data_IF_230478142773
#
_entry.id   IF_230478142773
#
_cell.length_a   1.000
_cell.length_b   1.000
_cell.length_c   1.000
_cell.angle_alpha   90.00
_cell.angle_beta   90.00
_cell.angle_gamma   90.00
#
_symmetry.space_group_name_H-M   'P 1'
#
loop_
_entity.id
_entity.type
_entity.pdbx_description
1 polymer ?
#
# COMPACT_ATOMS: atom_id res chain seq x y z
N UNK A 1 -9.45 0.95 -14.80
CA UNK A 1 -10.29 0.73 -12.98
C UNK A 1 -9.88 0.58 -11.85
N UNK A 2 -10.63 2.13 -11.18
CA UNK A 2 -10.52 3.28 -10.27
C UNK A 2 -10.97 1.68 -9.17
N UNK A 3 -9.83 1.15 -8.35
CA UNK A 3 -9.72 0.40 -7.47
C UNK A 3 -9.03 0.72 -6.25
N UNK A 4 -9.42 0.49 -4.71
CA UNK A 4 -8.71 0.33 -3.60
C UNK A 4 -7.52 -0.90 -3.63
N UNK A 5 -6.16 -0.82 -3.22
CA UNK A 5 -5.39 -2.34 -2.92
C UNK A 5 -6.11 -3.39 -2.21
N UNK A 6 -6.64 -2.45 -0.91
CA UNK A 6 -6.90 -3.50 0.23
C UNK A 6 -8.11 -4.56 -0.29
N UNK A 7 -8.47 -4.29 -1.39
CA UNK A 7 -10.09 -5.35 -2.09
C UNK A 7 -9.19 -5.71 -3.27
N UNK A 8 -8.46 -6.84 -3.75
CA UNK A 8 -7.28 -6.82 -4.79
C UNK A 8 -8.41 -7.12 -5.87
N UNK A 9 -9.82 -7.75 -5.34
CA UNK A 9 -10.81 -7.91 -6.73
C UNK A 9 -11.16 -6.99 -8.38
N UNK A 10 -10.99 -5.76 -7.64
CA UNK A 10 -11.17 -5.10 -8.56
C UNK A 10 -9.83 -5.22 -9.66
N UNK A 11 -8.59 -5.38 -9.16
CA UNK A 11 -6.87 -5.55 -9.77
C UNK A 11 -7.10 -6.96 -10.37
N UNK A 12 -7.82 -7.86 -9.83
CA UNK A 12 -7.64 -8.98 -10.73
C UNK A 12 -8.68 -8.89 -11.99
N UNK A 13 -9.60 -8.31 -11.71
CA UNK A 13 -10.91 -8.04 -13.22
C UNK A 13 -9.79 -7.24 -14.28
N UNK A 14 -9.24 -6.64 -13.52
CA UNK A 14 -8.56 -5.50 -14.66
C UNK A 14 -7.56 -5.84 -15.38
N UNK A 15 -6.66 -7.25 -14.52
CA UNK A 15 -5.86 -7.80 -15.44
C UNK A 15 -6.27 -8.78 -15.91
N UNK A 16 -7.32 -9.64 -15.82
CA UNK A 16 -8.22 -10.48 -16.62
C UNK A 16 -8.92 -9.92 -18.12
N UNK A 17 -9.21 -8.48 -18.06
CA UNK A 17 -9.71 -7.20 -18.81
C UNK A 17 -8.72 -7.04 -19.46
N UNK A 18 -7.32 -7.22 -19.05
CA UNK A 18 -6.36 -6.36 -20.24
C UNK A 18 -6.32 -4.68 -19.82
N UNK A 19 -6.82 -4.09 -18.86
CA UNK A 19 -7.29 -2.84 -18.54
C UNK A 19 -6.70 -2.03 -17.39
N UNK A 20 -5.97 -0.69 -17.57
CA UNK A 20 -5.07 -0.13 -16.77
C UNK A 20 -5.84 -0.15 -15.45
N UNK A 21 -4.98 -0.06 -14.27
CA UNK A 21 -5.72 -0.08 -12.99
C UNK A 21 -5.00 1.35 -12.35
N UNK A 22 -5.97 2.26 -11.55
CA UNK A 22 -5.74 3.06 -10.69
C UNK A 22 -5.75 2.60 -9.16
N UNK A 23 -5.06 2.85 -8.73
CA UNK A 23 -5.09 2.51 -7.18
C UNK A 23 -5.66 3.74 -6.41
N UNK A 24 -6.58 3.60 -5.62
CA UNK A 24 -6.36 5.14 -4.38
C UNK A 24 -6.83 4.55 -2.78
N UNK A 25 -5.74 5.04 -2.03
CA UNK A 25 -5.34 4.52 -0.90
C UNK A 25 -4.96 5.64 0.04
N UNK A 26 -5.21 5.36 1.01
CA UNK A 26 -4.75 6.45 1.89
C UNK A 26 -3.18 5.65 2.49
N UNK A 27 -2.85 4.53 3.32
CA UNK A 27 -1.88 3.91 3.60
C UNK A 27 -2.17 2.24 3.97
N UNK A 28 -1.23 1.16 3.92
CA UNK A 28 -1.64 0.19 4.33
C UNK A 28 -1.43 -0.28 5.35
N UNK A 29 -1.70 -1.08 6.15
CA UNK A 29 -1.23 -1.51 7.79
C UNK A 29 0.17 -2.16 7.74
N UNK A 30 0.14 -3.12 6.49
CA UNK A 30 1.75 -4.24 6.40
C UNK A 30 2.23 -3.05 5.12
N UNK A 31 2.46 -1.94 4.66
CA UNK A 31 3.59 -1.28 4.14
C UNK A 31 4.34 -2.31 2.70
N UNK A 32 2.84 -2.94 2.15
CA UNK A 32 2.99 -4.26 0.77
C UNK A 32 3.18 -2.56 -0.61
N UNK A 33 2.06 -1.66 -0.33
CA UNK A 33 2.26 -0.95 -1.28
C UNK A 33 3.68 -0.27 -1.35
N UNK A 34 4.68 -0.03 -0.55
CA UNK A 34 5.67 0.56 -0.45
C UNK A 34 7.17 -0.65 -1.40
N UNK A 35 6.32 -2.02 -1.43
CA UNK A 35 6.77 -3.24 -1.90
C UNK A 35 6.32 -3.06 -3.26
N UNK A 36 4.93 -2.97 -3.50
CA UNK A 36 4.68 -2.64 -5.17
C UNK A 36 5.36 -1.58 -5.87
N UNK A 37 5.09 -0.56 -5.28
CA UNK A 37 5.60 0.60 -5.87
C UNK A 37 7.29 0.68 -5.97
N UNK A 38 7.71 -0.12 -5.33
CA UNK A 38 9.76 -0.33 -4.86
C UNK A 38 10.14 1.45 -4.38
N UNK A 39 9.03 2.00 -3.12
CA UNK A 39 9.31 2.88 -2.72
C UNK A 39 10.03 2.78 -1.57
N UNK A 40 11.10 3.03 -0.85
CA UNK A 40 11.82 2.42 0.09
C UNK A 40 11.21 3.50 1.17
N UNK A 41 11.20 2.96 2.45
CA UNK A 41 10.03 3.14 3.66
C UNK A 41 11.27 2.33 4.77
N UNK A 42 12.56 3.16 4.95
CA UNK A 42 13.40 2.56 5.78
C UNK A 42 12.50 2.50 7.75
N UNK A 43 13.21 1.76 8.10
CA UNK A 43 12.10 1.13 9.79
C UNK A 43 12.93 1.79 10.19
N UNK A 44 14.30 2.88 10.02
CA UNK A 44 15.28 3.52 11.11
C UNK A 44 14.92 4.72 11.41
N UNK A 45 13.67 5.85 10.61
CA UNK A 45 13.55 6.81 10.18
C UNK A 45 12.19 7.38 9.96
N UNK A 46 11.19 5.92 9.22
CA UNK A 46 9.80 6.02 8.99
C UNK A 46 9.33 5.29 10.57
N UNK A 47 8.47 6.23 11.51
CA UNK A 47 7.80 5.48 12.52
C UNK A 47 6.76 4.83 11.98
N UNK A 48 6.38 3.54 12.29
CA UNK A 48 5.50 2.44 11.78
C UNK A 48 4.17 3.00 12.54
N UNK A 49 2.52 2.64 12.04
CA UNK A 49 1.56 2.59 12.32
C UNK A 49 1.38 2.52 13.67
N UNK A 50 0.51 2.44 14.97
CA UNK A 50 0.51 2.11 16.04
C UNK A 50 1.41 2.23 16.91
N UNK A 51 2.84 3.10 16.60
CA UNK A 51 3.93 2.75 17.38
C UNK A 51 3.35 3.77 18.39
N UNK A 52 2.94 5.27 18.08
CA UNK A 52 3.06 6.48 18.41
C UNK A 52 4.53 7.15 18.64
N UNK A 53 5.61 6.69 17.61
CA UNK A 53 6.65 7.41 17.26
C UNK A 53 6.83 8.31 16.34
N UNK A 54 7.85 9.40 16.83
CA UNK A 54 8.27 10.46 15.62
C UNK A 54 9.37 9.90 15.03
N UNK A 55 9.81 11.20 14.04
CA UNK A 55 10.69 11.35 13.59
C UNK A 55 12.34 10.73 14.02
N UNK A 56 12.32 11.35 14.58
CA UNK A 56 13.43 11.56 16.20
C UNK A 56 13.02 10.32 16.45
N UNK A 57 13.50 9.18 16.71
CA UNK A 57 13.34 7.87 17.52
C UNK A 57 15.04 7.73 17.92
N UNK A 58 15.21 7.65 19.15
CA UNK A 58 16.18 6.66 20.16
C UNK A 58 16.32 5.85 19.51
N UNK A 59 17.80 4.67 19.81
CA UNK A 59 17.55 3.27 19.18
C UNK A 59 17.14 2.77 19.64
N UNK A 60 16.88 2.43 20.96
CA UNK A 60 15.13 1.98 21.52
C UNK A 60 13.85 2.07 21.29
N UNK A 61 13.95 3.05 21.00
CA UNK A 61 12.43 3.23 19.86
C UNK A 61 12.59 2.47 18.48
N UNK A 62 13.91 2.44 17.35
CA UNK A 62 13.96 2.23 16.29
C UNK A 62 14.27 0.77 16.66
N UNK A 63 14.69 0.17 17.52
CA UNK A 63 14.38 -1.42 18.18
C UNK A 63 12.87 -1.51 18.05
N UNK A 64 11.99 -1.12 18.43
CA UNK A 64 10.70 -0.62 18.89
C UNK A 64 9.88 -0.84 17.48
N UNK A 65 10.53 0.27 16.93
CA UNK A 65 9.30 0.25 15.49
C UNK A 65 9.74 -1.10 14.76
N UNK A 66 11.01 -1.66 14.43
CA UNK A 66 11.24 -2.56 14.15
C UNK A 66 10.46 -3.84 14.59
N UNK A 67 10.43 -4.04 15.62
CA UNK A 67 9.22 -5.10 16.40
C UNK A 67 8.08 -5.23 15.98
N UNK A 68 7.19 -3.98 15.97
CA UNK A 68 6.31 -3.68 15.36
C UNK A 68 5.86 -3.80 14.05
N UNK A 69 7.09 -4.14 13.26
CA UNK A 69 6.52 -4.07 11.79
C UNK A 69 6.69 -5.68 11.73
N UNK A 70 7.60 -6.59 12.52
CA UNK A 70 7.25 -8.12 12.21
C UNK A 70 6.19 -8.79 12.05
N UNK A 71 5.09 -8.59 12.70
CA UNK A 71 3.53 -8.85 12.75
C UNK A 71 2.97 -8.98 11.48
N UNK A 72 2.75 -7.70 10.92
CA UNK A 72 2.50 -7.03 9.99
C UNK A 72 2.84 -7.57 8.38
N UNK A 73 3.69 -8.46 8.30
CA UNK A 73 4.17 -8.98 7.24
C UNK A 73 3.58 -10.36 7.35
N UNK A 74 3.18 -10.96 8.13
CA UNK A 74 2.35 -12.61 8.61
C UNK A 74 1.06 -12.10 8.49
N UNK A 75 0.24 -10.99 8.94
CA UNK A 75 -0.89 -11.01 9.05
C UNK A 75 -1.66 -10.32 7.20
N UNK A 76 -0.49 -9.62 6.99
CA UNK A 76 -1.02 -9.35 5.64
C UNK A 76 -0.61 -10.64 4.14
N UNK A 77 0.37 -11.46 4.71
CA UNK A 77 0.18 -12.89 3.88
C UNK A 77 -0.78 -13.45 4.06
N UNK A 78 -1.27 -13.47 5.52
CA UNK A 78 -2.72 -14.08 5.54
C UNK A 78 -4.22 -13.44 5.11
N UNK A 79 -4.00 -12.23 4.77
CA UNK A 79 -5.19 -11.30 4.48
C UNK A 79 -5.33 -12.02 3.51
N UNK A 80 -4.17 -11.42 2.02
CA UNK A 80 -4.38 -11.95 1.22
C UNK A 80 -4.26 -13.14 0.29
N UNK A 81 -3.83 -14.49 1.28
CA UNK A 81 -3.82 -15.82 0.87
C UNK A 81 -5.33 -15.73 0.07
N UNK A 82 -6.46 -15.89 0.27
CA UNK A 82 -7.49 -16.27 -0.01
C UNK A 82 -7.60 -15.24 -1.64
N UNK A 83 -7.53 -13.99 -1.80
CA UNK A 83 -7.32 -13.41 -2.96
C UNK A 83 -5.84 -14.07 -3.80
N UNK A 84 -5.15 -14.78 -3.60
CA UNK A 84 -3.79 -14.80 -4.45
C UNK A 84 -4.35 -16.22 -4.94
N UNK A 85 -5.15 -17.29 -3.91
CA UNK A 85 -6.00 -18.50 -4.77
C UNK A 85 -6.74 -18.31 -5.76
N UNK A 86 -7.56 -17.11 -5.61
CA UNK A 86 -8.56 -16.69 -6.26
C UNK A 86 -8.36 -16.03 -8.01
N UNK A 87 -7.16 -15.22 -7.34
CA UNK A 87 -6.47 -14.63 -8.63
C UNK A 87 -5.70 -15.99 -9.52
N UNK A 88 -5.08 -16.77 -9.15
CA UNK A 88 -4.39 -17.86 -9.75
C UNK A 88 -5.36 -18.55 -10.86
N UNK A 89 -6.52 -19.16 -9.78
CA UNK A 89 -7.47 -19.60 -10.18
C UNK A 89 -8.23 -18.96 -11.78
N UNK A 90 -8.25 -18.17 -11.56
CA UNK A 90 -9.02 -17.10 -12.93
C UNK A 90 -8.25 -16.32 -13.49
N UNK A 91 -6.94 -16.38 -13.31
CA UNK A 91 -5.71 -15.83 -14.40
C UNK A 91 -5.23 -16.80 -14.77
N UNK A 92 -5.53 -18.47 -14.71
CA UNK A 92 -4.65 -19.63 -15.30
C UNK A 92 -3.18 -20.02 -14.85
N UNK A 93 -2.62 -18.90 -13.57
CA UNK A 93 -1.29 -18.63 -13.64
C UNK A 93 -0.68 -18.32 -12.47
N UNK A 94 -0.08 -18.43 -11.87
CA UNK A 94 0.86 -18.56 -10.26
C UNK A 94 0.76 -16.75 -10.40
N UNK A 95 0.29 -16.13 -9.23
CA UNK A 95 0.74 -14.67 -9.06
C UNK A 95 0.90 -14.38 -7.44
N UNK A 96 1.65 -13.02 -7.19
CA UNK A 96 1.60 -13.04 -6.01
C UNK A 96 0.96 -11.55 -5.76
N UNK A 97 0.72 -11.52 -4.23
CA UNK A 97 -0.01 -9.95 -4.37
C UNK A 97 0.78 -8.81 -4.77
N UNK A 98 2.29 -8.89 -4.64
CA UNK A 98 3.39 -7.76 -4.74
C UNK A 98 3.06 -7.85 -6.56
N UNK A 99 3.39 -8.92 -7.05
CA UNK A 99 2.67 -8.92 -8.49
C UNK A 99 1.90 -8.23 -9.23
N UNK A 100 1.04 -8.30 -8.19
CA UNK A 100 -0.44 -7.65 -8.84
C UNK A 100 -0.47 -6.70 -8.41
N UNK A 101 -0.12 -6.08 -7.44
CA UNK A 101 -0.43 -4.47 -7.09
C UNK A 101 1.10 -3.91 -7.90
N UNK A 102 2.00 -4.54 -8.17
CA UNK A 102 3.04 -3.36 -8.86
C UNK A 102 2.82 -3.24 -10.44
N UNK A 103 1.62 -4.17 -10.82
CA UNK A 103 0.83 -3.51 -12.24
C UNK A 103 0.12 -2.56 -12.36
N UNK A 104 -0.03 -1.87 -11.16
CA UNK A 104 -0.96 -0.24 -11.37
C UNK A 104 -0.58 0.51 -11.98
N UNK A 105 -1.06 0.95 -12.87
CA UNK A 105 -0.35 2.64 -13.79
C UNK A 105 -0.63 3.34 -13.22
N UNK A 106 -1.21 4.02 -11.79
CA UNK A 106 -1.46 4.74 -11.58
C UNK A 106 -1.32 4.70 -9.70
N UNK A 107 -0.39 5.43 -8.69
CA UNK A 107 -1.28 5.11 -7.35
C UNK A 107 -1.53 6.36 -6.95
N UNK A 108 -3.03 6.64 -6.66
CA UNK A 108 -3.67 7.92 -5.96
C UNK A 108 -3.74 7.58 -4.71
N UNK A 109 -2.84 8.64 -4.29
CA UNK A 109 -2.26 8.36 -2.57
C UNK A 109 -3.49 9.78 -1.54
N UNK A 110 -4.19 9.03 -1.08
CA UNK A 110 -4.99 9.95 -0.49
C UNK A 110 -4.16 10.61 1.17
N UNK A 111 -2.94 10.81 0.71
CA UNK A 111 -1.66 11.74 1.77
C UNK A 111 -1.47 13.05 1.28
N UNK A 112 -1.30 13.80 2.39
CA UNK A 112 -0.31 15.30 2.23
C UNK A 112 0.90 15.28 2.87
N UNK A 113 1.88 15.55 2.31
CA UNK A 113 3.38 15.85 2.63
C UNK A 113 3.02 16.54 4.20
N UNK A 114 2.38 17.02 4.23
CA UNK A 114 2.62 17.50 5.92
C UNK A 114 1.75 16.73 6.98
N UNK A 115 1.50 15.92 6.65
CA UNK A 115 0.85 14.73 7.77
C UNK A 115 1.35 13.84 8.10
N UNK A 116 2.32 13.61 7.09
CA UNK A 116 3.06 12.27 6.91
C UNK A 116 4.69 11.98 7.07
N UNK A 117 5.13 11.21 7.05
CA UNK A 117 6.76 11.50 7.31
C UNK A 117 7.62 11.45 6.18
N UNK A 118 8.39 12.55 5.94
CA UNK A 118 8.96 12.06 4.86
C UNK A 118 9.75 11.28 4.38
N UNK A 119 9.15 10.78 3.04
CA UNK A 119 9.77 9.73 2.55
C UNK A 119 9.72 9.85 0.86
N UNK A 120 10.30 9.33 -0.05
CA UNK A 120 10.85 9.05 -1.11
C UNK A 120 9.45 9.08 -1.92
N UNK A 121 9.00 9.95 -2.93
CA UNK A 121 7.55 9.05 -4.24
C UNK A 121 8.02 8.44 -5.67
N UNK A 122 7.57 7.92 -5.79
CA UNK A 122 7.89 7.37 -7.24
C UNK A 122 7.22 7.93 -8.28
N UNK A 123 7.49 7.97 -9.82
CA UNK A 123 6.77 8.56 -10.69
C UNK A 123 5.47 8.33 -10.78
N UNK A 124 4.80 7.05 -10.29
CA UNK A 124 3.61 6.24 -10.61
C UNK A 124 3.22 7.11 -8.86
N UNK A 125 3.12 7.45 -8.48
CA UNK A 125 2.83 8.12 -7.14
C UNK A 125 1.86 9.55 -6.97
N UNK A 126 0.90 9.85 -7.01
CA UNK A 126 0.28 11.41 -7.17
C UNK A 126 -0.50 10.91 -6.12
N UNK A 127 0.26 12.13 -4.70
CA UNK A 127 -0.65 13.01 -3.77
C UNK A 127 -2.22 13.18 -4.28
N UNK A 128 -3.43 13.36 -3.13
CA UNK A 128 -4.64 13.58 -3.62
C UNK A 128 -5.06 13.64 -2.49
N UNK A 129 -4.94 15.41 -1.82
CA UNK A 129 -5.65 15.36 -0.51
C UNK A 129 -6.59 16.13 -0.65
N UNK A 130 -7.78 16.41 0.57
CA UNK A 130 -8.89 16.94 0.60
C UNK A 130 -10.03 16.07 -0.63
N UNK A 131 -10.15 14.95 -0.44
CA UNK A 131 -11.65 14.67 -1.25
C UNK A 131 -12.57 14.90 -0.24
N UNK A 132 -13.24 15.83 -0.51
CA UNK A 132 -14.28 15.75 0.49
C UNK A 132 -15.53 16.42 -0.41
N UNK A 133 -16.55 15.65 -0.17
CA UNK A 133 -17.74 16.19 -0.46
C UNK A 133 -18.23 17.26 -1.11
N UNK A 134 -18.48 17.93 -2.19
CA UNK A 134 -18.67 19.33 -2.51
C UNK A 134 -20.64 19.12 -2.12
N UNK A 135 -20.67 20.04 -1.14
CA UNK A 135 -22.07 20.15 -0.75
C UNK A 135 -22.62 20.34 -2.63
N UNK A 136 -23.75 20.08 -2.79
CA UNK A 136 -25.00 20.48 -3.25
C UNK A 136 -25.25 21.76 -2.88
N UNK A 137 -25.55 22.68 -3.90
CA UNK A 137 -26.35 23.61 -2.72
C UNK A 137 -27.87 23.25 -3.75
#
# INVERSE_FOLDING_TARGET
>A
VLTNPLLPCGQIVAELLSLPSVFLLQQMPCGLEHEATQCPSPLSYVPRLFTGLTDHMNFLQRVKNFIFEFPNYFLCDFFFQPYVKLASEVLGRDVTVNGLLSQASIWLMKLDFVLHYPKPLMPNMILVSGVNCAHKK
#
